data_IF_240718963821
#
_entry.id   IF_240718963821
#
_cell.length_a   1.000
_cell.length_b   1.000
_cell.length_c   1.000
_cell.angle_alpha   90.00
_cell.angle_beta   90.00
_cell.angle_gamma   90.00
#
_symmetry.space_group_name_H-M   'P 1'
#
loop_
_entity.id
_entity.type
_entity.pdbx_description
1 polymer ?
#
# COMPACT_ATOMS: atom_id res chain seq x y z
N UNK A 1 -7.35 -1.49 -19.18
CA UNK A 1 -6.15 -2.20 -18.12
C UNK A 1 -5.17 -0.24 -17.89
N UNK A 2 -5.30 -0.19 -16.47
CA UNK A 2 -4.28 0.91 -16.07
C UNK A 2 -2.58 0.57 -16.12
N UNK A 3 -2.04 1.15 -16.86
CA UNK A 3 -0.45 1.42 -17.35
C UNK A 3 0.41 1.86 -16.23
N UNK A 4 0.04 2.94 -15.24
CA UNK A 4 0.48 3.53 -14.57
C UNK A 4 0.34 2.69 -13.15
N UNK A 5 1.52 2.22 -12.22
CA UNK A 5 0.98 1.43 -11.09
C UNK A 5 0.92 2.48 -9.53
N UNK A 6 -0.02 1.96 -8.59
CA UNK A 6 0.15 3.08 -7.48
C UNK A 6 0.93 2.06 -6.08
N UNK A 7 2.25 3.09 -5.95
CA UNK A 7 2.80 3.25 -4.55
C UNK A 7 1.95 3.82 -3.51
N UNK A 8 1.76 2.94 -2.69
CA UNK A 8 1.62 3.45 -1.00
C UNK A 8 2.12 3.20 -0.04
N UNK A 9 2.72 4.10 0.60
CA UNK A 9 3.87 3.95 1.95
C UNK A 9 2.99 3.47 3.00
N UNK A 10 3.57 2.24 3.28
CA UNK A 10 2.75 1.82 4.97
C UNK A 10 3.53 2.24 6.21
N UNK A 11 2.93 2.58 7.32
CA UNK A 11 3.10 2.86 8.46
C UNK A 11 2.11 2.48 9.59
N UNK A 12 2.15 2.71 10.65
CA UNK A 12 1.10 2.87 11.79
C UNK A 12 -0.41 2.56 11.62
N UNK A 13 -0.99 3.20 10.50
CA UNK A 13 -2.18 3.67 10.21
C UNK A 13 -2.90 2.73 9.01
N UNK A 14 -1.82 1.66 9.06
CA UNK A 14 -1.93 0.53 7.67
C UNK A 14 -1.14 -0.65 7.78
N UNK A 15 -0.42 -0.76 9.46
CA UNK A 15 0.34 -2.01 9.12
C UNK A 15 -0.48 -3.05 9.91
N UNK A 16 -1.64 -3.24 9.46
CA UNK A 16 -2.75 -4.82 10.07
C UNK A 16 -3.09 -5.09 8.67
N UNK A 17 -3.21 -6.37 8.84
CA UNK A 17 -3.93 -6.87 7.65
C UNK A 17 -4.97 -6.83 6.67
N UNK A 18 -5.92 -6.31 7.23
CA UNK A 18 -6.98 -5.62 6.77
C UNK A 18 -7.00 -4.31 6.13
N UNK A 19 -6.11 -3.72 6.56
CA UNK A 19 -5.47 -2.34 6.12
C UNK A 19 -4.94 -2.54 4.67
N UNK A 20 -3.90 -3.16 4.63
CA UNK A 20 -3.35 -3.75 3.55
C UNK A 20 -3.76 -4.66 2.39
N UNK A 21 -5.17 -5.17 2.73
CA UNK A 21 -6.04 -6.37 1.82
C UNK A 21 -6.85 -5.09 0.84
N UNK A 22 -7.35 -4.08 1.81
CA UNK A 22 -8.74 -3.07 1.61
C UNK A 22 -7.77 -2.15 0.41
N UNK A 23 -6.62 -2.22 0.70
CA UNK A 23 -5.72 -1.37 -0.17
C UNK A 23 -5.04 -1.70 -1.47
N UNK A 24 -4.40 -3.50 -1.72
CA UNK A 24 -4.58 -4.20 -2.82
C UNK A 24 -5.78 -3.92 -3.47
N UNK A 25 -7.12 -4.34 -2.70
CA UNK A 25 -8.14 -4.03 -3.55
C UNK A 25 -8.75 -2.75 -4.21
N UNK A 26 -8.50 -1.91 -3.32
CA UNK A 26 -8.08 -0.82 -4.15
C UNK A 26 -7.27 -0.19 -5.33
N UNK A 27 -6.44 -1.01 -5.40
CA UNK A 27 -5.95 -0.85 -6.52
C UNK A 27 -4.22 -0.87 -6.30
N UNK A 28 -3.52 -1.22 -4.94
CA UNK A 28 -2.62 -0.69 -4.89
C UNK A 28 -1.51 -1.53 -5.62
N UNK A 29 -0.32 -1.72 -6.04
CA UNK A 29 0.33 -2.44 -6.67
C UNK A 29 1.95 -2.45 -6.09
N UNK A 30 2.46 -1.45 -5.09
CA UNK A 30 3.46 -1.99 -4.49
C UNK A 30 3.54 -1.24 -3.17
N UNK A 31 3.72 -2.20 -2.08
CA UNK A 31 3.61 -0.98 -0.98
C UNK A 31 5.52 -0.39 -0.48
N UNK A 32 5.51 0.17 -0.24
CA UNK A 32 5.99 0.79 0.43
C UNK A 32 7.00 1.17 1.76
N UNK A 33 7.83 0.65 2.17
CA UNK A 33 8.62 0.57 3.25
C UNK A 33 9.55 1.93 3.46
N UNK A 34 9.33 2.73 4.40
CA UNK A 34 9.63 3.86 4.14
C UNK A 34 10.92 4.19 5.85
N UNK A 35 11.98 3.18 6.01
CA UNK A 35 13.20 2.97 6.72
C UNK A 35 13.75 4.79 7.30
N UNK A 36 13.22 5.57 6.69
CA UNK A 36 13.75 6.50 7.79
C UNK A 36 12.81 7.49 8.85
N UNK A 37 11.59 6.32 9.02
CA UNK A 37 11.06 6.17 10.42
C UNK A 37 11.09 4.73 11.00
#
# INVERSE_FOLDING_TARGET
MRNAKIVCTLGPASDDRESIAALADAGMSVARLNASH
#
